data_IF_298596468561
#
_entry.id   IF_298596468561
#
_cell.length_a   1.000
_cell.length_b   1.000
_cell.length_c   1.000
_cell.angle_alpha   90.00
_cell.angle_beta   90.00
_cell.angle_gamma   90.00
#
_symmetry.space_group_name_H-M   'P 1'
#
loop_
_entity.id
_entity.type
_entity.pdbx_description
1 polymer ?
#
# COMPACT_ATOMS: atom_id res chain seq x y z
N UNK A 1 4.57 30.84 7.66
CA UNK A 1 4.17 29.48 8.33
C UNK A 1 3.84 28.86 7.14
N UNK A 2 4.75 27.85 6.69
CA UNK A 2 4.68 27.30 5.58
C UNK A 2 4.65 26.03 5.21
N UNK A 3 4.12 25.29 5.44
CA UNK A 3 4.18 23.61 5.87
C UNK A 3 2.58 23.13 5.12
N UNK A 4 2.41 23.30 3.77
CA UNK A 4 0.98 22.87 3.04
C UNK A 4 1.41 21.61 2.89
N UNK A 5 1.66 20.96 3.77
CA UNK A 5 1.75 18.80 3.30
C UNK A 5 1.05 17.99 4.40
N UNK A 6 -0.08 18.43 4.58
CA UNK A 6 -1.11 17.38 5.28
C UNK A 6 -2.47 17.64 4.92
N UNK A 7 -3.26 16.42 4.29
CA UNK A 7 -4.40 16.48 3.81
C UNK A 7 -5.28 16.19 4.87
N UNK A 8 -4.74 15.10 6.28
CA UNK A 8 -5.47 14.58 7.16
C UNK A 8 -4.45 14.31 8.33
N UNK A 9 -4.91 14.50 9.53
CA UNK A 9 -3.90 14.66 10.81
C UNK A 9 -4.82 13.84 11.60
N UNK A 10 -4.31 12.58 12.33
CA UNK A 10 -5.18 11.81 13.36
C UNK A 10 -4.39 11.83 14.55
N UNK A 11 -4.65 12.18 15.61
CA UNK A 11 -4.41 12.31 17.12
C UNK A 11 -4.87 11.35 18.30
N UNK A 12 -4.33 10.85 18.90
CA UNK A 12 -4.83 9.89 19.85
C UNK A 12 -4.77 10.97 21.90
N UNK A 13 -6.09 10.91 21.98
CA UNK A 13 -6.20 11.62 23.64
C UNK A 13 -6.31 10.35 24.38
N UNK A 14 -5.85 10.45 25.56
CA UNK A 14 -6.18 9.42 27.09
C UNK A 14 -7.22 10.51 27.43
N UNK A 15 -8.55 10.09 27.98
CA UNK A 15 -9.43 10.98 29.01
C UNK A 15 -8.89 10.61 30.64
N UNK A 16 -7.43 10.19 30.89
CA UNK A 16 -7.39 10.15 32.09
C UNK A 16 -5.59 10.55 32.11
N UNK A 17 -4.82 10.84 32.73
CA UNK A 17 -3.35 11.22 32.96
C UNK A 17 -2.65 9.81 32.52
N UNK A 18 -2.82 8.97 32.08
CA UNK A 18 -2.39 7.72 32.25
C UNK A 18 -1.74 7.67 30.82
N UNK A 19 -0.77 8.96 29.88
CA UNK A 19 -0.51 9.45 29.02
C UNK A 19 1.08 9.52 29.39
N UNK A 20 1.88 9.26 29.64
CA UNK A 20 3.22 9.61 30.54
C UNK A 20 4.25 9.70 29.24
N UNK A 21 5.03 10.95 29.30
CA UNK A 21 6.19 10.87 28.07
C UNK A 21 6.55 9.57 27.59
N UNK A 22 6.78 8.43 28.57
CA UNK A 22 7.47 7.34 28.38
C UNK A 22 6.19 6.21 27.63
N UNK A 23 5.11 6.22 28.23
CA UNK A 23 3.91 5.99 27.06
C UNK A 23 3.93 6.25 25.92
N UNK A 24 4.11 7.57 25.53
CA UNK A 24 3.62 8.59 24.23
C UNK A 24 5.11 7.38 23.77
N UNK A 25 6.08 7.50 23.82
CA UNK A 25 7.38 6.95 23.20
C UNK A 25 7.25 5.57 23.01
N UNK A 26 6.57 4.70 23.71
CA UNK A 26 5.92 3.85 23.41
C UNK A 26 5.31 3.27 22.71
N UNK A 27 4.63 3.79 22.32
CA UNK A 27 3.24 4.05 21.33
C UNK A 27 3.72 4.64 20.01
N UNK A 28 4.64 6.08 20.01
CA UNK A 28 5.65 5.88 18.63
C UNK A 28 6.20 5.61 17.85
N UNK A 29 7.18 3.95 19.04
CA UNK A 29 8.16 3.52 18.85
C UNK A 29 7.20 2.38 17.90
N UNK A 30 6.29 2.11 18.53
CA UNK A 30 5.23 0.87 18.03
C UNK A 30 4.86 1.19 17.05
N UNK A 31 4.50 1.90 16.72
CA UNK A 31 3.57 2.58 15.66
C UNK A 31 4.92 2.84 14.30
N UNK A 32 5.53 3.69 14.60
CA UNK A 32 6.66 3.69 13.52
C UNK A 32 7.49 2.03 12.90
N UNK A 33 7.18 1.27 13.74
CA UNK A 33 7.81 -0.11 13.30
C UNK A 33 6.37 -0.79 12.29
N UNK A 34 5.01 -0.45 12.81
CA UNK A 34 3.89 -1.56 12.61
C UNK A 34 3.67 -0.97 11.04
N UNK A 35 4.15 0.48 10.92
CA UNK A 35 4.45 1.44 9.45
C UNK A 35 4.92 0.50 8.68
N UNK A 36 6.66 0.95 8.90
CA UNK A 36 7.52 -0.02 8.15
C UNK A 36 7.04 -1.35 8.10
N UNK A 37 6.40 -2.05 8.53
CA UNK A 37 6.43 -4.00 8.69
C UNK A 37 5.17 -3.47 8.05
N UNK A 38 4.16 -2.92 7.88
CA UNK A 38 3.07 -2.82 6.86
C UNK A 38 3.26 -2.24 5.51
N UNK A 39 4.73 -1.11 5.33
CA UNK A 39 5.07 -1.23 4.04
C UNK A 39 4.09 0.02 2.78
N UNK A 40 2.85 0.73 3.77
CA UNK A 40 1.83 0.89 3.35
C UNK A 40 2.35 3.09 2.74
N UNK A 41 3.06 3.09 3.73
CA UNK A 41 3.62 4.66 4.01
C UNK A 41 4.80 4.59 3.93
N UNK A 42 5.60 5.79 3.43
CA UNK A 42 6.88 6.24 3.53
C UNK A 42 7.16 7.30 4.80
N UNK A 43 7.81 6.65 6.17
CA UNK A 43 7.63 7.01 7.53
C UNK A 43 9.07 7.91 7.06
N UNK A 44 8.64 9.27 7.51
CA UNK A 44 9.50 10.42 7.38
C UNK A 44 10.23 10.82 8.77
N UNK A 45 9.69 9.85 9.53
CA UNK A 45 10.18 10.37 11.20
C UNK A 45 11.28 8.87 11.67
N UNK A 46 12.58 9.74 11.15
CA UNK A 46 13.89 8.84 11.32
C UNK A 46 14.48 8.79 12.85
N UNK A 47 13.68 9.22 13.89
CA UNK A 47 14.45 8.94 15.30
C UNK A 47 13.69 7.45 15.36
N UNK A 48 14.42 6.45 15.91
CA UNK A 48 14.39 5.48 16.97
C UNK A 48 13.11 5.22 18.03
N UNK A 49 12.34 5.77 18.04
CA UNK A 49 11.05 6.13 19.20
C UNK A 49 11.05 5.17 19.98
N UNK A 50 10.84 5.09 21.32
CA UNK A 50 10.36 3.40 21.77
C UNK A 50 10.79 3.98 23.31
N UNK A 51 10.47 3.85 24.75
CA UNK A 51 10.69 3.55 26.45
C UNK A 51 11.04 2.35 26.95
N UNK A 52 11.43 1.95 27.72
CA UNK A 52 11.50 0.66 28.01
C UNK A 52 10.11 1.04 29.55
N UNK A 53 8.98 0.39 29.45
CA UNK A 53 7.98 0.16 30.29
C UNK A 53 8.02 -0.71 31.00
N UNK A 54 7.43 -1.05 32.43
CA UNK A 54 7.31 -1.82 33.41
C UNK A 54 6.13 -2.76 32.37
N UNK A 55 6.17 -3.82 32.62
CA UNK A 55 5.26 -4.80 32.16
C UNK A 55 3.69 -4.76 31.83
N UNK A 56 3.51 -3.92 33.36
CA UNK A 56 2.05 -3.73 33.32
C UNK A 56 1.91 -2.66 32.63
N UNK A 57 2.14 -1.73 32.55
CA UNK A 57 2.34 -0.20 31.57
C UNK A 57 2.45 -0.90 30.21
N UNK A 58 3.18 -1.75 29.88
CA UNK A 58 3.45 -2.13 28.56
C UNK A 58 2.02 -3.12 27.86
N UNK A 59 1.35 -3.59 28.64
CA UNK A 59 0.15 -4.42 28.32
C UNK A 59 -0.87 -3.58 28.14
N UNK A 60 -1.03 -2.10 29.35
CA UNK A 60 -1.87 -1.16 28.89
C UNK A 60 -1.77 -0.42 27.59
N UNK A 61 -0.53 -0.39 27.11
CA UNK A 61 -0.40 0.53 25.78
C UNK A 61 -0.32 -0.67 24.77
N UNK A 62 -0.31 -1.69 25.26
CA UNK A 62 -0.95 -2.56 23.73
C UNK A 62 -2.52 -2.93 23.72
N UNK A 63 -2.94 -2.61 25.08
CA UNK A 63 -4.49 -2.70 24.52
C UNK A 63 -5.03 -1.49 24.10
N UNK A 64 -4.27 -0.46 24.39
CA UNK A 64 -4.89 1.11 23.85
C UNK A 64 -4.21 0.57 22.32
N UNK A 65 -2.85 0.24 21.70
CA UNK A 65 -2.92 0.64 20.35
C UNK A 65 -3.24 -0.46 19.67
N UNK A 66 -4.36 -1.63 19.81
CA UNK A 66 -5.07 -2.36 19.70
C UNK A 66 -6.65 -1.78 19.17
N UNK A 67 -6.99 -0.38 19.92
CA UNK A 67 -7.89 0.37 19.56
C UNK A 67 -7.76 1.15 18.74
N UNK A 68 -6.24 1.67 18.83
CA UNK A 68 -5.75 2.66 17.56
C UNK A 68 -6.03 1.92 16.35
N UNK A 69 -5.35 0.39 16.13
CA UNK A 69 -5.87 -0.08 15.07
C UNK A 69 -7.19 -0.23 14.62
N UNK A 70 -7.88 -0.51 15.42
CA UNK A 70 -9.50 -1.02 14.53
C UNK A 70 -10.15 0.46 14.48
N UNK A 71 -9.79 1.61 14.82
CA UNK A 71 -10.34 3.14 14.68
C UNK A 71 -9.86 3.56 13.33
N UNK A 72 -8.53 3.47 13.46
CA UNK A 72 -7.48 3.96 12.16
C UNK A 72 -8.48 3.67 10.57
N UNK A 73 -8.90 2.53 10.31
CA UNK A 73 -9.27 1.84 9.33
C UNK A 73 -10.33 2.97 8.75
N UNK A 74 -10.92 2.69 10.03
CA UNK A 74 -12.44 3.78 10.11
C UNK A 74 -12.48 5.30 9.81
N UNK A 75 -11.59 6.08 9.82
CA UNK A 75 -10.83 7.15 9.59
C UNK A 75 -10.50 7.09 8.62
N UNK A 76 -10.40 6.15 7.78
CA UNK A 76 -9.71 5.99 6.05
C UNK A 76 -7.90 6.09 6.56
N UNK A 77 -7.53 6.14 7.56
CA UNK A 77 -6.25 5.75 7.49
C UNK A 77 -5.16 4.62 7.88
N UNK A 78 -5.08 3.92 6.53
CA UNK A 78 -4.67 2.67 6.16
C UNK A 78 -3.00 2.22 6.54
N UNK A 79 -2.64 3.06 6.96
CA UNK A 79 -0.98 3.46 6.65
C UNK A 79 -0.31 1.99 8.29
N UNK A 80 -0.95 1.06 8.43
CA UNK A 80 -0.89 0.81 9.77
C UNK A 80 -1.22 -1.16 9.30
N UNK A 81 -1.75 -1.02 8.31
CA UNK A 81 -2.43 -2.58 7.97
C UNK A 81 -1.71 -2.77 7.06
N UNK A 82 -0.98 -3.99 6.75
CA UNK A 82 -0.01 -4.70 5.87
C UNK A 82 -0.71 -4.25 4.62
N UNK A 83 0.42 -4.00 3.71
CA UNK A 83 0.00 -3.76 2.40
C UNK A 83 -0.19 -5.62 1.95
N UNK A 84 -1.46 -5.76 1.07
CA UNK A 84 -2.31 -6.99 1.29
C UNK A 84 -2.84 -8.13 2.02
N UNK A 85 -3.27 -6.98 3.02
CA UNK A 85 -4.06 -7.49 4.02
C UNK A 85 -5.55 -8.04 3.22
N UNK A 86 -5.91 -9.07 3.42
CA UNK A 86 -6.91 -9.35 2.53
C UNK A 86 -8.10 -8.53 3.11
N UNK A 87 -9.06 -8.14 2.48
CA UNK A 87 -10.13 -7.68 2.92
C UNK A 87 -10.99 -8.70 4.06
N UNK A 88 -11.31 -8.94 5.23
CA UNK A 88 -12.26 -10.23 5.39
C UNK A 88 -13.62 -9.91 5.07
N UNK A 89 -13.80 -10.63 3.81
CA UNK A 89 -15.07 -10.43 3.19
C UNK A 89 -14.94 -11.41 2.36
N UNK A 90 -16.36 -11.44 1.44
CA UNK A 90 -16.75 -12.98 0.44
C UNK A 90 -16.57 -12.37 -1.03
N UNK A 91 -16.33 -10.45 -0.78
CA UNK A 91 -17.09 -9.62 -1.62
C UNK A 91 -15.42 -9.52 -2.61
N UNK A 92 -14.20 -9.36 -2.58
CA UNK A 92 -12.90 -9.20 -3.04
C UNK A 92 -11.84 -10.01 -3.55
N UNK A 93 -12.09 -11.18 -3.20
CA UNK A 93 -11.41 -12.67 -3.46
C UNK A 93 -11.01 -12.74 -5.64
N UNK A 94 -11.39 -12.06 -6.34
CA UNK A 94 -11.19 -12.34 -7.87
C UNK A 94 -10.17 -11.88 -8.14
N UNK A 95 -8.71 -12.77 -8.09
CA UNK A 95 -7.93 -12.44 -9.10
C UNK A 95 -8.03 -12.06 -10.13
N UNK A 96 -7.38 -10.87 -10.65
CA UNK A 96 -7.28 -10.35 -12.06
C UNK A 96 -6.08 -10.34 -12.37
N UNK A 97 -6.24 -10.65 -13.99
CA UNK A 97 -4.38 -10.65 -14.35
C UNK A 97 -4.62 -10.08 -15.46
N UNK A 98 -3.10 -9.04 -15.97
CA UNK A 98 -2.78 -8.43 -16.65
C UNK A 98 -1.88 -9.36 -18.00
N UNK A 99 -2.07 -8.76 -19.04
CA UNK A 99 -1.13 -9.85 -19.84
C UNK A 99 -0.39 -8.65 -20.90
N UNK A 100 0.82 -7.98 -21.17
CA UNK A 100 1.50 -7.62 -22.06
C UNK A 100 2.75 -8.04 -22.25
N UNK A 101 2.99 -8.21 -23.58
CA UNK A 101 3.80 -8.37 -24.61
C UNK A 101 4.41 -10.34 -24.11
N UNK A 102 3.34 -10.66 -23.39
CA UNK A 102 3.77 -12.22 -22.82
C UNK A 102 4.05 -12.29 -21.10
N UNK A 103 4.42 -10.74 -21.12
CA UNK A 103 4.12 -10.50 -19.51
C UNK A 103 2.89 -10.61 -18.76
N UNK A 104 2.83 -11.18 -17.78
CA UNK A 104 1.69 -11.15 -16.50
C UNK A 104 1.62 -10.94 -15.29
N UNK A 105 0.54 -9.91 -14.82
CA UNK A 105 0.42 -9.64 -13.71
C UNK A 105 -0.67 -10.46 -13.43
N UNK A 106 -0.42 -10.60 -11.85
CA UNK A 106 -1.70 -10.95 -10.80
C UNK A 106 -1.71 -9.58 -9.84
N UNK A 107 -3.33 -9.31 -9.85
CA UNK A 107 -3.78 -8.29 -8.58
C UNK A 107 -5.05 -8.86 -8.50
N UNK A 108 -5.26 -8.02 -7.46
CA UNK A 108 -7.02 -7.74 -6.62
C UNK A 108 -7.30 -6.42 -6.31
N UNK A 109 -8.56 -6.35 -6.11
CA UNK A 109 -8.98 -5.18 -5.66
C UNK A 109 -8.70 -4.63 -4.17
N UNK A 110 -8.80 -3.74 -3.99
CA UNK A 110 -9.19 -3.33 -2.60
C UNK A 110 -9.73 -2.51 -2.13
N UNK A 111 -10.65 -2.05 -1.16
CA UNK A 111 -11.81 -1.39 -1.04
C UNK A 111 -10.81 0.24 -1.22
N UNK A 112 -9.77 0.92 -1.11
CA UNK A 112 -8.98 1.71 -1.47
C UNK A 112 -8.15 1.75 -2.78
N UNK A 113 -7.92 0.97 -3.63
CA UNK A 113 -7.49 0.66 -4.79
C UNK A 113 -6.98 -0.54 -5.25
N UNK A 114 -5.83 -0.76 -5.59
CA UNK A 114 -5.41 -2.46 -6.11
C UNK A 114 -4.58 -2.55 -5.87
N UNK A 115 -4.10 -4.19 -5.83
CA UNK A 115 -2.80 -4.74 -5.24
C UNK A 115 -2.57 -5.63 -6.31
N UNK A 116 -1.05 -5.40 -6.69
CA UNK A 116 -0.39 -6.20 -7.56
C UNK A 116 0.65 -6.83 -6.72
N UNK A 117 0.20 -8.45 -6.67
CA UNK A 117 0.99 -9.60 -6.13
C UNK A 117 2.15 -9.73 -6.54
N UNK A 118 3.40 -10.10 -5.62
CA UNK A 118 4.59 -10.74 -5.60
C UNK A 118 5.17 -12.19 -6.98
N UNK A 119 5.90 -11.56 -7.71
CA UNK A 119 6.09 -12.52 -8.54
C UNK A 119 4.99 -12.35 -9.85
N UNK A 120 4.32 -10.68 -9.98
CA UNK A 120 3.71 -10.18 -11.22
C UNK A 120 5.18 -9.70 -12.08
N UNK A 121 4.93 -9.63 -13.43
CA UNK A 121 5.80 -8.92 -14.25
C UNK A 121 5.21 -7.56 -15.31
N UNK A 122 6.23 -7.08 -14.95
CA UNK A 122 6.01 -6.03 -16.04
C UNK A 122 7.19 -4.86 -16.90
N UNK A 123 6.89 -4.59 -18.07
CA UNK A 123 7.75 -4.33 -19.03
C UNK A 123 8.97 -4.05 -19.00
N UNK A 124 10.05 -4.54 -18.88
CA UNK A 124 11.52 -3.78 -18.72
C UNK A 124 11.10 -1.98 -19.21
N UNK A 125 11.08 -1.96 -20.90
CA UNK A 125 11.46 -0.39 -21.73
C UNK A 125 10.03 -0.03 -21.17
N UNK A 126 10.36 1.20 -20.85
CA UNK A 126 8.86 2.34 -21.17
C UNK A 126 8.54 2.36 -22.53
N UNK A 127 7.07 2.59 -22.88
CA UNK A 127 6.44 3.03 -24.33
C UNK A 127 6.71 4.68 -24.29
N UNK A 128 6.68 4.74 -25.27
CA UNK A 128 6.20 5.96 -25.61
C UNK A 128 5.37 7.16 -24.84
N UNK A 129 4.17 6.50 -24.70
CA UNK A 129 3.27 6.75 -23.64
C UNK A 129 3.31 7.06 -22.38
N UNK A 130 4.24 6.65 -22.16
CA UNK A 130 4.44 6.67 -20.22
C UNK A 130 5.33 8.22 -20.59
N UNK A 131 6.18 8.83 -21.43
CA UNK A 131 6.34 10.30 -21.18
C UNK A 131 5.30 11.06 -21.15
N UNK A 132 4.03 10.91 -22.06
CA UNK A 132 2.91 11.43 -21.82
C UNK A 132 2.19 11.29 -20.47
N UNK A 133 2.46 10.80 -19.66
CA UNK A 133 1.78 11.05 -18.05
C UNK A 133 2.78 10.69 -16.85
N UNK A 134 3.63 11.81 -16.42
CA UNK A 134 4.67 11.53 -15.66
C UNK A 134 4.69 10.66 -14.06
N UNK A 135 3.21 10.57 -14.00
CA UNK A 135 2.79 9.77 -12.73
C UNK A 135 3.52 8.43 -13.16
N UNK A 136 3.64 7.81 -14.24
CA UNK A 136 3.41 6.36 -14.46
C UNK A 136 5.54 6.11 -13.96
N UNK A 137 6.06 7.39 -14.43
CA UNK A 137 7.24 7.13 -14.54
C UNK A 137 8.22 7.26 -13.06
N UNK A 138 7.36 8.54 -12.16
CA UNK A 138 7.38 8.08 -11.03
C UNK A 138 7.04 7.61 -10.25
N UNK A 139 6.19 6.60 -10.03
CA UNK A 139 5.67 5.67 -9.73
C UNK A 139 6.91 4.40 -9.93
N UNK A 140 7.24 4.32 -11.33
CA UNK A 140 7.94 3.10 -11.98
C UNK A 140 9.47 3.21 -10.78
N UNK A 141 9.75 4.45 -10.81
CA UNK A 141 11.52 4.44 -10.25
C UNK A 141 11.43 4.29 -9.05
N UNK A 142 9.98 4.94 -7.88
CA UNK A 142 10.26 4.85 -6.51
C UNK A 142 9.72 3.30 -6.21
N UNK A 143 9.53 2.58 -7.10
CA UNK A 143 9.30 0.33 -7.13
C UNK A 143 10.49 0.44 -7.51
N UNK A 144 11.28 0.62 -8.43
CA UNK A 144 13.01 0.35 -9.22
C UNK A 144 13.43 0.61 -7.76
N UNK A 145 13.77 1.95 -6.76
CA UNK A 145 14.47 2.35 -5.79
C UNK A 145 14.15 1.94 -4.61
N UNK A 146 13.09 1.59 -4.58
CA UNK A 146 12.67 0.54 -2.93
C UNK A 146 12.71 -0.44 -3.43
N UNK A 147 13.11 -1.41 -4.56
CA UNK A 147 13.22 -2.54 -4.56
C UNK A 147 11.97 -3.71 -4.70
N UNK A 148 10.89 -3.31 -4.82
CA UNK A 148 10.00 -3.61 -5.45
C UNK A 148 9.84 -4.34 -6.83
N UNK A 149 10.17 -3.50 -7.43
CA UNK A 149 10.48 -3.87 -9.02
C UNK A 149 12.09 -3.80 -9.10
N UNK A 150 12.21 -4.96 -9.69
CA UNK A 150 13.87 -5.45 -9.78
C UNK A 150 13.82 -6.28 -11.20
N UNK A 151 14.73 -5.67 -11.98
CA UNK A 151 15.24 -6.21 -13.19
C UNK A 151 15.19 -7.66 -13.56
N UNK A 152 14.71 -8.31 -14.28
CA UNK A 152 15.03 -9.77 -14.54
C UNK A 152 15.12 -10.20 -15.84
N UNK A 153 16.51 -10.47 -16.25
CA UNK A 153 16.43 -10.28 -17.69
C UNK A 153 15.99 -9.68 -18.60
N UNK A 154 14.85 -9.96 -19.04
CA UNK A 154 13.70 -8.57 -20.14
C UNK A 154 12.83 -8.36 -19.57
N UNK A 155 12.49 -8.50 -18.62
CA UNK A 155 11.50 -8.06 -17.62
C UNK A 155 11.32 -7.27 -16.20
N UNK A 156 10.47 -6.36 -15.92
CA UNK A 156 10.91 -6.13 -14.21
C UNK A 156 10.18 -6.92 -13.70
N UNK A 157 10.44 -7.59 -12.43
CA UNK A 157 9.64 -8.36 -11.68
C UNK A 157 9.13 -7.78 -10.24
N UNK A 158 8.11 -7.70 -9.52
CA UNK A 158 7.37 -7.70 -8.11
C UNK A 158 8.23 -8.48 -7.17
N UNK A 159 8.95 -7.87 -6.47
CA UNK A 159 9.63 -8.93 -5.28
C UNK A 159 8.89 -9.02 -4.14
N UNK A 160 7.76 -8.19 -3.69
CA UNK A 160 6.80 -7.92 -3.33
C UNK A 160 5.70 -7.76 -3.54
N UNK A 161 4.37 -7.52 -2.50
CA UNK A 161 2.93 -6.99 -2.92
C UNK A 161 3.15 -5.27 -3.15
N UNK A 162 2.68 -4.94 -4.31
CA UNK A 162 2.50 -3.27 -4.39
C UNK A 162 0.88 -3.02 -4.32
N UNK A 163 0.43 -2.19 -3.68
CA UNK A 163 -0.29 -1.22 -3.58
C UNK A 163 -0.60 0.18 -4.63
N UNK A 164 -1.18 -0.09 -5.08
CA UNK A 164 -1.73 1.05 -5.82
C UNK A 164 -3.40 2.05 -6.19
N UNK A 165 -3.04 3.19 -6.08
CA UNK A 165 -4.52 4.26 -5.84
C UNK A 165 -5.42 3.61 -6.59
N UNK A 166 -4.99 2.88 -7.93
CA UNK A 166 -6.30 2.30 -8.75
C UNK A 166 -5.59 1.53 -9.92
N UNK A 167 -6.93 0.83 -10.28
CA UNK A 167 -6.70 -0.53 -11.36
C UNK A 167 -5.81 -0.07 -12.28
N UNK A 168 -6.08 1.43 -13.00
CA UNK A 168 -5.49 2.22 -14.15
C UNK A 168 -3.98 2.47 -13.49
N UNK A 169 -3.69 2.79 -12.06
CA UNK A 169 -2.03 3.07 -11.73
C UNK A 169 -1.53 1.64 -11.65
N UNK A 170 -1.88 1.00 -11.44
CA UNK A 170 -1.68 -0.86 -11.35
C UNK A 170 -0.71 -1.26 -12.91
N UNK A 171 -2.11 -0.78 -13.87
CA UNK A 171 -1.81 -1.75 -15.05
C UNK A 171 -1.00 -0.34 -15.92
N UNK A 172 -0.95 0.71 -15.60
CA UNK A 172 0.66 1.59 -15.82
C UNK A 172 1.72 1.34 -15.81
N UNK A 173 1.92 0.86 -14.18
CA UNK A 173 3.55 0.47 -14.12
C UNK A 173 3.58 -1.13 -15.06
N UNK A 174 3.04 -1.93 -14.49
CA UNK A 174 2.88 -3.38 -15.64
C UNK A 174 3.17 -3.20 -16.74
N UNK A 175 2.38 -2.14 -17.75
CA UNK A 175 2.12 -1.84 -19.11
C UNK A 175 3.56 -1.14 -19.70
N UNK A 176 4.36 0.39 -18.43
CA UNK A 176 5.36 0.93 -18.61
C UNK A 176 4.56 1.93 -19.61
N UNK A 177 3.51 2.80 -19.36
CA UNK A 177 2.73 3.85 -20.47
C UNK A 177 1.44 3.63 -19.95
N UNK A 178 0.66 4.47 -20.85
CA UNK A 178 -0.84 4.84 -20.79
C UNK A 178 -1.61 3.41 -20.57
N UNK A 179 -2.05 3.26 -19.48
CA UNK A 179 -3.31 1.83 -19.53
C UNK A 179 -4.49 2.05 -19.11
N UNK A 180 -5.64 1.20 -19.47
CA UNK A 180 -7.15 1.67 -18.92
C UNK A 180 -7.33 0.19 -18.11
N UNK A 181 -7.22 0.63 -16.61
CA UNK A 181 -7.17 -0.59 -15.74
C UNK A 181 -8.34 -1.35 -16.04
N UNK A 182 -9.52 -1.00 -16.36
CA UNK A 182 -10.81 -1.19 -16.46
C UNK A 182 -10.67 -2.51 -17.48
N UNK A 183 -9.76 -2.32 -18.74
CA UNK A 183 -9.93 -3.05 -19.69
C UNK A 183 -8.80 -4.07 -19.51
N UNK A 184 -7.60 -3.90 -19.15
CA UNK A 184 -6.53 -4.31 -18.60
C UNK A 184 -6.30 -5.20 -17.88
N UNK A 185 -7.25 -5.47 -16.81
CA UNK A 185 -7.57 -6.26 -15.78
C UNK A 185 -8.41 -7.45 -16.18
N UNK A 186 -8.40 -8.32 -15.97
CA UNK A 186 -9.14 -9.47 -16.52
C UNK A 186 -9.55 -10.69 -15.73
N UNK A 187 -10.62 -11.32 -15.19
CA UNK A 187 -11.01 -12.82 -14.03
C UNK A 187 -10.09 -13.71 -14.90
N UNK A 188 -9.80 -14.81 -14.18
CA UNK A 188 -9.79 -16.08 -14.36
C UNK A 188 -10.78 -16.70 -15.85
N UNK A 189 -12.22 -15.85 -15.95
CA UNK A 189 -13.08 -16.59 -16.93
C UNK A 189 -12.43 -15.22 -18.12
N UNK A 190 -12.02 -14.62 -18.49
CA UNK A 190 -11.68 -13.66 -19.25
C UNK A 190 -12.23 -12.23 -19.62
N UNK A 191 -13.17 -11.89 -18.64
CA UNK A 191 -13.92 -10.82 -18.17
C UNK A 191 -13.00 -10.03 -18.00
N UNK A 192 -13.25 -8.77 -18.42
CA UNK A 192 -12.54 -7.37 -17.84
C UNK A 192 -13.16 -6.75 -16.90
N UNK A 193 -12.90 -5.97 -15.42
CA UNK A 193 -13.04 -5.12 -14.75
C UNK A 193 -14.16 -4.41 -15.22
N UNK A 194 -14.42 -3.77 -16.34
CA UNK A 194 -15.47 -2.97 -16.84
C UNK A 194 -16.59 -3.97 -17.06
N UNK A 195 -16.29 -4.99 -17.37
CA UNK A 195 -17.66 -5.92 -17.36
C UNK A 195 -17.80 -6.75 -15.99
N UNK A 196 -17.14 -6.40 -15.16
CA UNK A 196 -17.24 -7.11 -13.89
C UNK A 196 -18.13 -5.92 -13.03
N UNK A 197 -17.89 -4.58 -13.15
CA UNK A 197 -18.30 -3.63 -12.40
C UNK A 197 -20.23 -3.36 -13.08
N UNK A 198 -20.20 -3.41 -14.49
CA UNK A 198 -21.36 -3.08 -15.49
C UNK A 198 -22.42 -4.21 -14.92
N UNK A 199 -22.38 -5.42 -14.30
CA UNK A 199 -22.76 -6.90 -13.71
C UNK A 199 -23.27 -6.77 -12.76
#
# INVERSE_FOLDING_TARGET
LDKDFWNHVVFFISKDENLTKAHVRYLEGRLIEQARLAGRALVMNGQSSGSKLPESDREDMEIFLGRIHQLMPVLGADALLPIGSAPEGPAEKQILVCEIKGLKASGHLTPTGFVVLKGSQAVLKERASAHQYPYTLVSRNRLIEDGTLVEEREHLKFTRDAEFSSPSAAATVVHGGSANGLLAWKSKGGKTLKELEGA
#
